data_IF_621823431741
#
_entry.id   IF_621823431741
#
_cell.length_a   1.000
_cell.length_b   1.000
_cell.length_c   1.000
_cell.angle_alpha   90.00
_cell.angle_beta   90.00
_cell.angle_gamma   90.00
#
_symmetry.space_group_name_H-M   'P 1'
#
loop_
_entity.id
_entity.type
_entity.pdbx_description
1 polymer ?
#
# COMPACT_ATOMS: atom_id res chain seq x y z
N UNK A 1 20.13 13.99 10.73
CA UNK A 1 19.85 13.73 9.41
C UNK A 1 18.22 13.13 9.39
N UNK A 2 18.20 13.87 8.41
CA UNK A 2 16.78 13.57 7.47
C UNK A 2 16.74 12.92 6.78
N UNK A 3 16.70 11.05 6.90
CA UNK A 3 16.68 10.16 6.25
C UNK A 3 15.42 10.56 4.64
N UNK A 4 16.42 11.01 3.55
CA UNK A 4 15.61 11.50 1.79
C UNK A 4 15.06 9.77 1.43
N UNK A 5 15.02 8.81 2.27
CA UNK A 5 14.40 7.71 1.88
C UNK A 5 12.64 7.31 2.51
N UNK A 6 11.97 8.28 3.49
CA UNK A 6 11.40 8.24 4.07
C UNK A 6 9.89 9.18 3.94
N UNK A 7 9.82 9.25 2.72
CA UNK A 7 8.39 10.31 2.75
C UNK A 7 7.35 9.78 2.22
N UNK A 8 6.56 8.92 3.43
CA UNK A 8 5.50 8.39 3.13
C UNK A 8 3.91 8.98 3.22
N UNK A 9 4.11 10.60 3.02
CA UNK A 9 3.33 11.64 2.68
C UNK A 9 3.17 10.97 0.99
N UNK A 10 4.20 10.89 -0.08
CA UNK A 10 4.32 10.79 -1.37
C UNK A 10 4.08 9.37 -1.81
N UNK A 11 4.19 8.36 -0.88
CA UNK A 11 4.11 7.11 -1.01
C UNK A 11 2.27 6.80 -1.24
N UNK A 12 2.22 5.76 -2.54
CA UNK A 12 1.05 5.96 -2.92
C UNK A 12 0.33 4.84 -1.96
N UNK A 13 1.39 4.15 -1.42
CA UNK A 13 0.75 3.03 0.03
C UNK A 13 0.45 3.31 1.06
N UNK A 14 1.23 4.79 1.27
CA UNK A 14 0.91 4.65 2.99
C UNK A 14 -0.05 5.17 3.39
N UNK A 15 -0.92 5.64 2.66
CA UNK A 15 -2.59 6.58 3.19
C UNK A 15 -3.29 5.86 2.05
N UNK A 16 -4.07 4.97 2.11
CA UNK A 16 -4.92 3.94 1.27
C UNK A 16 -6.03 5.31 1.72
N UNK A 17 -7.21 5.32 0.83
CA UNK A 17 -8.50 5.54 1.03
C UNK A 17 -9.18 4.48 1.59
N UNK A 18 -9.74 4.69 2.22
CA UNK A 18 -10.56 3.35 2.87
C UNK A 18 -11.44 2.71 2.44
N UNK A 19 -11.99 3.31 0.89
CA UNK A 19 -12.54 2.54 -0.11
C UNK A 19 -11.28 1.43 -0.80
N UNK A 20 -10.82 1.48 -1.07
CA UNK A 20 -9.37 1.23 -1.74
C UNK A 20 -9.31 -0.48 -0.71
N UNK A 21 -9.50 -0.51 0.47
CA UNK A 21 -9.17 -1.75 1.78
C UNK A 21 -10.32 -2.63 1.17
N UNK A 22 -10.00 -3.90 0.88
CA UNK A 22 -11.20 -4.73 0.64
C UNK A 22 -11.03 -5.57 1.54
N UNK A 23 -9.96 -5.89 2.06
CA UNK A 23 -9.58 -6.42 3.56
C UNK A 23 -8.24 -5.89 3.96
N UNK A 24 -8.22 -6.19 5.41
CA UNK A 24 -7.39 -5.75 6.18
C UNK A 24 -7.45 -6.56 7.43
N UNK A 25 -5.93 -6.49 8.09
CA UNK A 25 -5.41 -7.34 9.77
C UNK A 25 -4.75 -6.21 10.41
N UNK A 26 -3.80 -6.34 11.45
CA UNK A 26 -3.19 -5.93 12.28
C UNK A 26 -1.77 -5.07 11.31
N UNK A 27 -1.11 -6.16 10.42
CA UNK A 27 -0.37 -5.91 9.48
C UNK A 27 0.00 -5.41 8.52
N UNK A 28 -0.98 -5.58 7.45
CA UNK A 28 -1.26 -5.44 6.32
C UNK A 28 -3.33 -5.13 5.76
N UNK A 29 -2.99 -4.35 4.63
CA UNK A 29 -4.44 -4.68 3.62
C UNK A 29 -4.30 -4.70 2.53
N UNK A 30 -5.50 -5.02 1.56
CA UNK A 30 -5.27 -5.85 0.54
C UNK A 30 -6.51 -4.82 -0.19
N UNK A 31 -5.88 -4.11 -1.80
CA UNK A 31 -6.37 -3.45 -2.66
C UNK A 31 -6.07 -3.85 -4.23
N UNK A 32 -7.28 -3.68 -4.73
CA UNK A 32 -7.22 -4.28 -6.25
C UNK A 32 -6.41 -3.43 -6.61
N UNK A 33 -5.38 -3.83 -7.93
CA UNK A 33 -4.22 -3.21 -8.82
C UNK A 33 -5.28 -2.24 -9.55
N UNK A 34 -4.46 -0.80 -9.82
CA UNK A 34 -5.24 0.37 -10.51
C UNK A 34 -4.86 -0.44 -11.98
N UNK A 35 -3.97 -0.94 -12.16
CA UNK A 35 -3.70 -1.70 -13.94
C UNK A 35 -3.44 -3.08 -13.69
N UNK A 36 -3.89 -3.57 -13.59
CA UNK A 36 -4.39 -4.64 -13.19
C UNK A 36 -3.25 -6.05 -14.60
N UNK A 37 -2.31 -6.86 -14.17
CA UNK A 37 -1.59 -7.83 -15.33
C UNK A 37 -2.87 -8.87 -16.00
N UNK A 38 -3.85 -9.47 -14.83
CA UNK A 38 -4.84 -10.46 -15.17
C UNK A 38 -5.89 -9.94 -13.79
N UNK A 39 -7.19 -10.28 -14.24
CA UNK A 39 -8.54 -9.98 -13.83
C UNK A 39 -8.84 -10.35 -12.05
N UNK A 40 -8.68 -9.94 -11.14
CA UNK A 40 -8.46 -10.01 -10.14
C UNK A 40 -7.36 -9.88 -9.24
N UNK A 41 -6.12 -9.61 -10.07
CA UNK A 41 -4.81 -8.80 -9.41
C UNK A 41 -5.01 -7.76 -8.66
N UNK A 42 -4.44 -7.97 -7.22
CA UNK A 42 -4.47 -7.64 -5.95
C UNK A 42 -2.94 -7.60 -5.33
N UNK A 43 -2.62 -6.21 -4.59
CA UNK A 43 -1.77 -6.14 -3.72
C UNK A 43 -2.22 -6.44 -2.69
N UNK A 44 -1.01 -6.81 -1.95
CA UNK A 44 -0.96 -6.95 -0.13
C UNK A 44 0.13 -5.97 -0.31
N UNK A 45 -0.41 -4.64 1.30
CA UNK A 45 0.60 -3.97 1.33
C UNK A 45 0.97 -3.78 2.94
N UNK A 46 1.90 -3.91 3.41
CA UNK A 46 2.33 -3.76 4.74
C UNK A 46 1.56 -2.43 5.25
N UNK A 47 1.15 -2.31 6.59
CA UNK A 47 1.37 -0.55 6.97
C UNK A 47 2.63 0.09 7.50
N UNK A 48 3.61 -1.03 7.53
CA UNK A 48 4.93 -0.42 8.17
C UNK A 48 5.54 -0.04 6.36
N UNK A 49 5.69 1.36 6.61
CA UNK A 49 6.58 1.38 5.26
C UNK A 49 7.99 0.89 5.53
N UNK A 50 8.22 0.15 4.26
CA UNK A 50 9.61 -0.50 4.30
C UNK A 50 10.14 -0.63 2.80
N UNK A 51 11.18 -0.16 2.62
CA UNK A 51 11.81 -0.17 1.00
C UNK A 51 12.49 -1.47 1.13
N UNK A 52 12.73 -1.95 0.05
CA UNK A 52 13.66 -3.02 -0.54
C UNK A 52 14.76 -2.52 -1.06
#
# INVERSE_FOLDING_TARGET
MVDLTDDRRSCPFCTPAPSDIILANDHAYARFDLYPVSPGHLLLIPFRHVAS
#
